data_IF_308364784996
#
_entry.id   IF_308364784996
#
_cell.length_a   1.000
_cell.length_b   1.000
_cell.length_c   1.000
_cell.angle_alpha   90.00
_cell.angle_beta   90.00
_cell.angle_gamma   90.00
#
_symmetry.space_group_name_H-M   'P 1'
#
loop_
_entity.id
_entity.type
_entity.pdbx_description
1 polymer ?
#
# COMPACT_ATOMS: atom_id res chain seq x y z
N UNK A 1 -12.83 41.42 0.84
CA UNK A 1 -13.37 40.48 -0.24
C UNK A 1 -12.28 39.89 -0.84
N UNK A 2 -11.03 40.78 -0.71
CA UNK A 2 -9.62 40.27 -2.25
C UNK A 2 -8.64 39.55 -1.04
N UNK A 3 -8.78 39.47 0.19
CA UNK A 3 -8.25 38.93 1.31
C UNK A 3 -8.42 37.30 1.34
N UNK A 4 -9.82 37.16 1.86
CA UNK A 4 -10.29 36.03 1.79
C UNK A 4 -10.10 35.00 0.17
N UNK A 5 -10.00 36.23 -0.91
CA UNK A 5 -9.53 34.97 -1.90
C UNK A 5 -8.40 34.32 -2.15
N UNK A 6 -7.57 34.97 -1.86
CA UNK A 6 -5.95 34.70 -1.41
C UNK A 6 -5.84 33.52 -0.53
N UNK A 7 -6.30 33.76 1.26
CA UNK A 7 -6.49 32.93 1.82
C UNK A 7 -7.03 31.57 1.51
N UNK A 8 -8.13 31.68 0.24
CA UNK A 8 -8.95 30.13 0.09
C UNK A 8 -7.81 29.28 -1.14
N UNK A 9 -6.99 30.42 -1.82
CA UNK A 9 -5.92 29.70 -2.84
C UNK A 9 -4.81 29.01 -1.99
N UNK A 10 -4.08 29.96 -1.18
CA UNK A 10 -3.12 29.23 -0.64
C UNK A 10 -3.87 27.80 0.69
N UNK A 11 -4.86 28.04 1.03
CA UNK A 11 -5.36 26.77 2.44
C UNK A 11 -5.52 25.74 1.13
N UNK A 12 -6.16 25.97 -0.42
CA UNK A 12 -6.14 24.80 -1.24
C UNK A 12 -5.12 24.19 -1.99
N UNK A 13 -3.77 24.80 -2.10
CA UNK A 13 -3.13 24.58 -2.57
C UNK A 13 -2.09 23.64 -1.01
N UNK A 14 -2.51 24.12 -0.23
CA UNK A 14 -1.70 23.05 1.29
C UNK A 14 -2.67 22.16 1.24
N UNK A 15 -3.63 21.70 1.43
CA UNK A 15 -4.63 20.66 1.40
C UNK A 15 -4.17 19.25 0.00
N UNK A 16 -3.96 20.30 -1.10
CA UNK A 16 -3.69 19.37 -1.93
C UNK A 16 -2.32 18.38 -1.92
N UNK A 17 -1.25 19.35 -1.15
CA UNK A 17 -0.06 18.86 -0.92
C UNK A 17 0.06 18.01 -0.17
N UNK A 18 -0.75 18.19 1.51
CA UNK A 18 -0.55 17.67 2.39
C UNK A 18 -1.42 16.14 2.25
N UNK A 19 -2.82 16.28 1.33
CA UNK A 19 -3.49 14.86 1.00
C UNK A 19 -2.37 14.18 -0.16
N UNK A 20 -1.58 14.53 -1.02
CA UNK A 20 -0.67 13.83 -1.38
C UNK A 20 0.39 13.28 -1.03
N UNK A 21 0.84 13.61 0.41
CA UNK A 21 1.96 13.38 1.01
C UNK A 21 1.80 12.56 1.81
N UNK A 22 0.37 12.35 2.59
CA UNK A 22 -0.35 11.10 2.89
C UNK A 22 -0.71 10.16 2.78
N UNK A 23 -0.89 10.39 0.86
CA UNK A 23 -1.53 9.07 0.23
C UNK A 23 -0.09 8.36 -0.42
N UNK A 24 1.48 9.24 -0.22
CA UNK A 24 2.52 8.80 -0.77
C UNK A 24 2.93 7.82 0.81
N UNK A 25 2.89 8.09 1.78
CA UNK A 25 3.35 7.51 3.56
C UNK A 25 2.64 6.38 3.64
N UNK A 26 0.79 6.45 3.39
CA UNK A 26 -0.07 5.32 3.16
C UNK A 26 0.39 4.12 2.59
N UNK A 27 1.16 4.47 0.72
CA UNK A 27 1.36 3.59 0.32
C UNK A 27 2.55 2.83 0.64
N UNK A 28 3.43 3.25 1.53
CA UNK A 28 4.84 3.34 1.94
C UNK A 28 4.39 2.31 3.32
N UNK A 29 3.79 2.70 4.35
CA UNK A 29 3.11 1.91 5.17
C UNK A 29 2.40 0.59 4.42
N UNK A 30 1.59 0.61 3.34
CA UNK A 30 0.68 -0.70 3.14
C UNK A 30 2.54 -2.03 2.61
N UNK A 31 2.95 -1.05 1.71
CA UNK A 31 4.01 -2.01 1.07
C UNK A 31 4.60 -2.87 2.52
N UNK A 32 5.11 -2.06 3.19
CA UNK A 32 6.27 -2.40 4.47
C UNK A 32 5.12 -3.48 5.28
N UNK A 33 4.13 -3.30 6.20
CA UNK A 33 2.43 -4.35 6.00
C UNK A 33 2.70 -5.36 5.33
N UNK A 34 2.87 -4.96 4.06
CA UNK A 34 2.84 -6.28 2.90
C UNK A 34 4.45 -6.84 3.12
N UNK A 35 5.36 -6.31 3.38
CA UNK A 35 6.81 -7.37 3.22
C UNK A 35 6.77 -8.06 4.74
N UNK A 36 6.11 -7.58 5.56
CA UNK A 36 5.94 -8.13 7.22
C UNK A 36 5.22 -9.42 7.22
N UNK A 37 4.35 -9.23 6.42
CA UNK A 37 3.20 -10.42 5.67
C UNK A 37 3.87 -11.48 5.20
N UNK A 38 4.13 -11.21 3.76
CA UNK A 38 5.19 -12.29 3.74
C UNK A 38 5.95 -13.22 4.45
N UNK A 39 6.47 -12.02 5.12
CA UNK A 39 7.68 -13.11 5.62
C UNK A 39 7.21 -14.17 7.08
N UNK A 40 6.01 -13.72 7.62
CA UNK A 40 5.20 -14.33 8.11
C UNK A 40 4.35 -15.39 7.85
N UNK A 41 3.66 -15.45 6.71
CA UNK A 41 3.32 -16.34 5.91
C UNK A 41 4.50 -17.11 5.48
N UNK A 42 5.79 -16.82 4.99
CA UNK A 42 6.67 -17.62 4.52
C UNK A 42 7.03 -18.27 5.81
N UNK A 43 7.19 -18.30 7.07
CA UNK A 43 6.78 -19.01 8.37
C UNK A 43 6.42 -19.91 8.57
N UNK A 44 5.00 -19.23 8.75
CA UNK A 44 3.73 -20.24 8.95
C UNK A 44 3.76 -21.65 7.80
N UNK A 45 3.87 -21.61 6.60
CA UNK A 45 4.06 -22.84 5.85
C UNK A 45 5.17 -23.53 6.31
N UNK A 46 6.69 -22.47 6.26
CA UNK A 46 7.61 -23.96 6.75
C UNK A 46 7.46 -24.58 8.02
N UNK A 47 6.99 -23.67 8.99
CA UNK A 47 6.63 -24.62 10.31
C UNK A 47 5.35 -25.17 10.67
N UNK A 48 3.99 -24.59 10.32
CA UNK A 48 2.46 -24.85 10.71
C UNK A 48 2.19 -26.05 9.97
N UNK A 49 2.27 -26.36 8.81
CA UNK A 49 1.43 -26.88 7.94
C UNK A 49 -0.27 -26.69 8.15
N UNK A 50 -0.13 -24.90 8.12
CA UNK A 50 -1.33 -24.73 8.41
C UNK A 50 -1.84 -24.24 6.82
N UNK A 51 -3.03 -24.48 7.23
CA UNK A 51 -4.17 -23.57 5.95
C UNK A 51 -3.71 -22.15 5.38
N UNK A 52 -3.76 -21.82 4.28
CA UNK A 52 -4.05 -20.36 4.00
C UNK A 52 -5.03 -19.65 4.62
N UNK A 53 -6.26 -19.92 4.94
CA UNK A 53 -7.41 -19.40 5.70
C UNK A 53 -7.14 -19.62 7.54
N UNK A 54 -6.48 -20.47 7.79
CA UNK A 54 -5.18 -20.29 9.17
C UNK A 54 -4.54 -19.16 8.83
N UNK A 55 -3.85 -19.23 8.52
CA UNK A 55 -2.46 -18.20 8.14
C UNK A 55 -3.38 -16.68 8.30
N UNK A 56 -4.18 -16.28 7.73
CA UNK A 56 -4.97 -14.99 7.29
C UNK A 56 -5.45 -14.71 8.80
N UNK A 57 -6.32 -15.91 9.52
CA UNK A 57 -7.14 -15.66 10.15
C UNK A 57 -6.01 -15.42 11.95
N UNK A 58 -4.77 -16.15 11.98
CA UNK A 58 -4.06 -15.60 12.47
C UNK A 58 -3.45 -14.27 12.64
N UNK A 59 -3.68 -13.50 11.39
CA UNK A 59 -2.97 -12.16 11.25
C UNK A 59 -3.87 -11.31 11.06
N UNK A 60 -4.77 -11.14 11.22
CA UNK A 60 -6.15 -10.18 10.94
C UNK A 60 -5.66 -8.67 11.94
N UNK A 61 -4.32 -8.47 12.24
CA UNK A 61 -3.66 -7.19 12.62
C UNK A 61 -2.91 -6.08 11.31
N UNK A 62 -3.02 -7.20 10.25
CA UNK A 62 -2.94 -7.05 9.09
C UNK A 62 -3.94 -6.16 8.04
N UNK A 63 -4.00 -5.17 7.86
CA UNK A 63 -5.64 -4.63 6.81
C UNK A 63 -5.54 -5.58 5.53
N UNK A 64 -4.81 -6.38 4.77
CA UNK A 64 -5.13 -7.13 4.11
C UNK A 64 -5.99 -8.86 4.39
N UNK A 65 -5.38 -9.03 5.66
CA UNK A 65 -6.05 -10.15 5.43
C UNK A 65 -7.13 -10.00 6.36
N UNK A 66 -7.48 -8.35 7.14
CA UNK A 66 -8.53 -8.48 7.57
C UNK A 66 -10.20 -7.83 6.34
N UNK A 67 -9.06 -7.40 5.73
CA UNK A 67 -10.04 -7.37 4.17
C UNK A 67 -10.87 -8.53 3.81
N UNK A 68 -9.30 -9.75 3.83
CA UNK A 68 -9.83 -11.29 3.55
C UNK A 68 -10.65 -11.43 4.12
N UNK A 69 -10.62 -11.52 5.33
CA UNK A 69 -11.81 -12.36 6.04
C UNK A 69 -12.97 -11.67 5.92
N UNK A 70 -13.26 -10.79 5.93
CA UNK A 70 -14.50 -9.31 5.58
C UNK A 70 -15.41 -10.36 4.26
N UNK A 71 -14.46 -10.58 3.15
CA UNK A 71 -15.20 -11.32 2.16
C UNK A 71 -16.28 -12.28 2.49
N UNK A 72 -16.78 -12.13 1.68
CA UNK A 72 -17.71 -13.38 1.38
C UNK A 72 -17.53 -14.58 0.90
N UNK A 73 -16.21 -14.65 -0.11
CA UNK A 73 -15.36 -15.18 -0.53
C UNK A 73 -14.12 -16.18 0.26
N UNK A 74 -14.12 -15.75 1.54
CA UNK A 74 -13.31 -16.10 2.33
C UNK A 74 -12.89 -17.69 2.99
N UNK A 75 -14.47 -18.22 3.23
CA UNK A 75 -14.64 -19.63 3.39
C UNK A 75 -14.52 -20.60 2.34
N UNK A 76 -14.70 -19.91 0.97
CA UNK A 76 -14.74 -20.45 -0.16
C UNK A 76 -13.68 -20.85 -0.92
N UNK A 77 -13.03 -19.62 -1.03
CA UNK A 77 -11.52 -19.34 -1.80
C UNK A 77 -10.83 -17.85 -0.83
N UNK A 78 -10.14 -18.62 0.04
CA UNK A 78 -9.45 -17.65 0.68
C UNK A 78 -7.95 -16.93 -0.07
N UNK A 79 -7.78 -17.29 -0.80
CA UNK A 79 -6.87 -16.69 -2.43
C UNK A 79 -7.51 -15.47 -3.09
N UNK A 80 -8.88 -15.85 -3.49
CA UNK A 80 -9.53 -14.90 -3.91
C UNK A 80 -10.01 -13.72 -3.29
N UNK A 81 -10.34 -13.93 -2.42
CA UNK A 81 -10.90 -12.95 -0.78
C UNK A 81 -9.08 -11.99 -0.66
N UNK A 82 -8.29 -12.85 -0.30
CA UNK A 82 -6.82 -11.62 -0.20
C UNK A 82 -6.83 -10.91 -1.61
N UNK A 83 -6.91 -11.27 -2.85
CA UNK A 83 -6.77 -10.74 -4.23
C UNK A 83 -7.63 -9.62 -4.32
N UNK A 84 -9.26 -9.98 -3.43
CA UNK A 84 -10.25 -8.72 -3.49
C UNK A 84 -9.53 -7.74 -2.56
N UNK A 85 -9.06 -7.78 -1.10
CA UNK A 85 -8.73 -7.33 -0.58
C UNK A 85 -7.47 -6.43 -0.89
N UNK A 86 -6.84 -6.91 -1.43
CA UNK A 86 -5.79 -6.48 -2.39
C UNK A 86 -6.01 -5.44 -3.31
N UNK A 87 -7.08 -5.77 -4.63
CA UNK A 87 -7.62 -4.76 -5.26
C UNK A 87 -8.28 -3.15 -4.46
N UNK A 88 -8.58 -3.23 -3.10
CA UNK A 88 -9.21 -2.40 -2.47
C UNK A 88 -8.52 -1.44 -1.70
N UNK A 89 -7.35 -2.12 -1.38
CA UNK A 89 -6.35 -1.32 -0.97
C UNK A 89 -5.06 -0.82 -1.23
N UNK A 90 -4.59 -1.49 -2.89
CA UNK A 90 -3.19 -1.61 -3.64
C UNK A 90 -4.06 -0.20 -4.62
N UNK A 91 -4.30 0.83 -4.13
CA UNK A 91 -3.75 2.38 -5.07
C UNK A 91 -3.16 2.34 -6.49
N UNK A 92 -1.90 1.85 -6.11
CA UNK A 92 -0.79 2.06 -7.26
C UNK A 92 -1.15 0.96 -8.05
N UNK A 93 -1.00 0.85 -9.73
CA UNK A 93 -1.58 0.11 -10.76
C UNK A 93 -0.33 -1.00 -10.58
N UNK A 94 1.10 -0.27 -10.36
CA UNK A 94 2.03 -1.25 -10.54
C UNK A 94 2.20 -2.61 -9.12
N UNK A 95 2.05 -1.68 -7.76
CA UNK A 95 1.84 -2.99 -6.78
C UNK A 95 0.89 -3.53 -6.77
N UNK A 96 -0.56 -3.06 -7.22
CA UNK A 96 -1.87 -3.97 -7.71
C UNK A 96 -1.37 -5.18 -8.57
N UNK A 97 -0.38 -5.04 -9.65
CA UNK A 97 -0.17 -6.12 -10.82
C UNK A 97 0.66 -6.89 -10.18
N UNK A 98 1.77 -6.25 -8.90
CA UNK A 98 2.79 -7.14 -8.62
C UNK A 98 1.93 -8.02 -7.56
N UNK A 99 0.62 -7.76 -6.39
CA UNK A 99 0.19 -8.36 -5.90
C UNK A 99 -0.62 -9.02 -6.23
N UNK A 100 -1.44 -9.13 -7.39
CA UNK A 100 -1.77 -9.58 -7.88
C UNK A 100 -1.19 -10.96 -8.33
N UNK A 101 -0.17 -10.67 -8.96
CA UNK A 101 0.66 -12.29 -9.77
C UNK A 101 1.23 -13.07 -8.40
N UNK A 102 1.35 -12.37 -7.33
CA UNK A 102 1.85 -12.93 -5.85
C UNK A 102 0.42 -13.74 -5.47
N UNK A 103 -0.98 -13.94 -5.21
CA UNK A 103 -1.97 -14.50 -5.53
C UNK A 103 -2.19 -15.44 -6.15
N UNK A 104 -2.23 -15.11 -7.51
CA UNK A 104 -2.26 -16.08 -8.48
C UNK A 104 -1.16 -17.42 -8.57
N UNK A 105 0.23 -16.86 -7.66
CA UNK A 105 0.94 -18.53 -7.84
C UNK A 105 0.55 -18.88 -6.24
N UNK A 106 -0.22 -18.42 -5.19
CA UNK A 106 -0.44 -19.30 -3.98
C UNK A 106 -1.14 -20.21 -4.38
N UNK A 107 -0.73 -21.80 -3.58
CA UNK A 107 -1.40 -22.61 -3.71
C UNK A 107 -1.16 -23.80 -5.06
N UNK A 108 -0.67 -23.45 -5.85
CA UNK A 108 0.04 -23.80 -7.25
C UNK A 108 0.75 -24.90 -6.90
N UNK A 109 2.04 -24.80 -6.37
CA UNK A 109 3.25 -25.73 -6.19
C UNK A 109 3.18 -26.56 -4.89
N UNK A 110 4.33 -27.33 -4.62
CA UNK A 110 4.20 -27.72 -3.43
C UNK A 110 4.75 -26.80 -2.66
N UNK A 111 5.37 -27.25 -1.01
CA UNK A 111 5.47 -26.83 0.18
C UNK A 111 6.43 -25.72 -0.46
N UNK A 112 8.05 -26.21 -0.94
CA UNK A 112 9.09 -25.77 -1.39
C UNK A 112 8.99 -24.57 -2.64
N UNK A 113 8.04 -24.75 -3.83
CA UNK A 113 7.73 -24.37 -4.59
C UNK A 113 7.01 -23.01 -4.04
N UNK A 114 6.48 -23.20 -3.03
CA UNK A 114 5.54 -22.35 -2.04
C UNK A 114 6.51 -21.12 -1.28
N UNK A 115 7.40 -21.51 -0.52
CA UNK A 115 8.76 -21.01 -0.55
C UNK A 115 9.13 -20.24 -1.17
N UNK A 116 9.62 -20.15 -2.14
CA UNK A 116 10.36 -19.49 -3.29
C UNK A 116 9.77 -18.93 -4.05
N UNK A 117 8.49 -19.54 -4.48
CA UNK A 117 7.37 -17.90 -4.56
C UNK A 117 7.24 -17.02 -3.77
N UNK A 118 7.01 -17.49 -2.24
CA UNK A 118 6.93 -16.26 -1.27
C UNK A 118 8.65 -15.21 -1.23
N UNK A 119 9.59 -16.13 -1.54
CA UNK A 119 10.47 -15.23 -1.59
C UNK A 119 11.02 -14.46 -2.53
N UNK A 120 10.46 -14.55 -3.70
CA UNK A 120 10.79 -13.95 -5.40
C UNK A 120 10.02 -12.75 -5.03
N UNK A 121 9.04 -13.27 -4.34
CA UNK A 121 8.11 -11.78 -4.31
C UNK A 121 8.12 -10.88 -3.33
N UNK A 122 9.29 -11.35 -1.96
CA UNK A 122 9.45 -10.75 -1.20
C UNK A 122 10.75 -9.70 -1.32
N UNK A 123 11.69 -10.34 -2.52
CA UNK A 123 12.42 -9.65 -3.16
C UNK A 123 12.08 -8.83 -4.25
N UNK A 124 11.17 -8.71 -4.88
CA UNK A 124 10.40 -7.91 -5.99
C UNK A 124 10.21 -6.86 -5.26
N UNK A 125 9.41 -6.89 -4.42
CA UNK A 125 8.87 -5.59 -3.27
C UNK A 125 9.48 -5.02 -2.73
N UNK A 126 10.86 -5.26 -2.65
CA UNK A 126 12.13 -4.64 -2.08
C UNK A 126 12.46 -3.40 -2.48
N UNK A 127 12.81 -3.32 -3.49
CA UNK A 127 12.98 -2.04 -4.50
C UNK A 127 11.65 -1.18 -4.42
N UNK A 128 10.19 -1.59 -4.60
CA UNK A 128 9.18 -1.02 -4.63
C UNK A 128 8.81 -0.34 -3.03
N UNK A 129 9.27 -0.95 -1.84
CA UNK A 129 9.19 -0.21 -1.02
C UNK A 129 10.44 0.84 -0.65
N UNK A 130 11.34 0.40 -0.92
CA UNK A 130 12.67 1.62 -1.47
C UNK A 130 11.84 2.79 -2.19
N UNK A 131 11.82 2.80 -2.99
CA UNK A 131 10.75 3.99 -3.91
C UNK A 131 10.00 4.49 -3.16
N UNK A 132 9.16 3.34 -2.92
CA UNK A 132 7.60 4.21 -2.10
C UNK A 132 8.10 5.30 -1.01
N UNK A 133 9.34 4.86 0.24
CA UNK A 133 9.55 5.73 0.55
C UNK A 133 10.42 6.31 1.03
N UNK A 134 11.43 6.40 -0.18
CA UNK A 134 11.89 7.80 -0.96
C UNK A 134 10.77 8.80 -1.50
N UNK A 135 10.36 8.24 -2.47
CA UNK A 135 9.11 9.38 -2.81
C UNK A 135 8.38 9.79 -1.60
N UNK A 136 7.95 8.92 -0.59
CA UNK A 136 7.17 9.75 0.70
C UNK A 136 8.38 10.48 1.27
N UNK A 137 9.76 10.45 1.07
CA UNK A 137 10.70 11.72 2.07
C UNK A 137 10.57 12.65 1.26
N UNK A 138 11.07 12.31 -0.20
CA UNK A 138 11.20 13.59 -0.89
C UNK A 138 9.92 14.48 -1.28
N UNK A 139 8.76 13.70 -2.06
CA UNK A 139 7.94 14.63 -1.98
C UNK A 139 7.21 15.39 -1.41
N UNK A 140 6.97 14.57 0.15
CA UNK A 140 6.52 15.60 1.13
C UNK A 140 6.61 16.64 1.40
N UNK A 141 8.12 17.22 1.30
CA UNK A 141 9.07 18.43 2.08
C UNK A 141 8.80 19.22 0.33
N UNK A 142 9.12 19.00 -0.94
CA UNK A 142 8.97 19.51 -2.25
C UNK A 142 7.02 19.79 -2.19
N UNK A 143 6.21 19.10 -2.16
CA UNK A 143 4.91 19.82 -2.50
C UNK A 143 4.56 20.61 -1.57
N UNK A 144 4.97 20.35 -0.25
CA UNK A 144 4.74 21.57 0.69
C UNK A 144 5.02 23.27 0.61
N UNK A 145 6.20 23.18 0.00
CA UNK A 145 6.95 24.13 -0.20
C UNK A 145 6.52 24.65 -1.58
N UNK A 146 6.20 23.54 -2.33
CA UNK A 146 5.56 24.14 -3.57
C UNK A 146 4.06 24.60 -3.61
N UNK A 147 3.37 24.01 -2.45
CA UNK A 147 1.93 24.41 -2.36
C UNK A 147 1.95 26.20 -1.53
N UNK A 148 2.96 26.21 -0.95
CA UNK A 148 3.18 27.67 -0.13
C UNK A 148 3.83 28.68 -1.02
N UNK A 149 4.48 28.17 -2.13
CA UNK A 149 5.14 29.55 -2.99
C UNK A 149 3.91 29.52 -4.08
N UNK A 150 3.47 28.33 -4.82
CA UNK A 150 2.52 28.98 -5.39
C UNK A 150 1.00 29.64 -4.49
N UNK A 151 1.00 29.55 -3.75
CA UNK A 151 -0.08 30.04 -3.21
C UNK A 151 0.66 31.67 -2.63
N UNK A 152 1.77 32.21 -2.21
CA UNK A 152 1.98 33.54 -1.72
C UNK A 152 2.19 33.81 -3.76
N UNK A 153 2.98 33.42 -4.84
CA UNK A 153 3.06 33.85 -5.56
C UNK A 153 1.75 34.22 -6.65
N UNK A 154 0.44 33.43 -6.14
CA UNK A 154 -1.08 33.95 -6.90
C UNK A 154 -1.22 35.21 -5.80
N UNK A 155 -1.05 34.99 -4.56
CA UNK A 155 -1.26 36.14 -3.62
C UNK A 155 -1.05 37.53 -3.55
N UNK A 156 0.07 37.42 -3.97
CA UNK A 156 1.42 38.82 -5.60
C UNK A 156 0.71 39.52 -6.34
N UNK A 157 0.08 38.43 -7.25
CA UNK A 157 -0.48 38.80 -8.83
C UNK A 157 -1.80 38.79 -8.95
N UNK A 158 -2.89 38.82 -7.25
CA UNK A 158 -4.18 39.56 -7.22
C UNK A 158 -4.01 40.54 -6.63
N UNK A 159 -2.75 40.62 -6.08
CA UNK A 159 -3.04 42.34 -4.95
C UNK A 159 -3.09 43.68 -6.29
#
# INVERSE_FOLDING_TARGET
MKLLGILLVVASGLGAGLWSAVRLRRRADLLLELKVLLQSLQTGIRYSSQSLSELILDRLEFRLCKGAERSELFLWDPVKALEQAGRDLLEDPGDWAWFQGFTQGLGVSDTQGQLDHIALYQSLLEPRLAQAREEARQKTRVRVALGLFAGVSLGLLLW
#
